data_IF_787952031922
#
_entry.id   IF_787952031922
#
_cell.length_a   1.000
_cell.length_b   1.000
_cell.length_c   1.000
_cell.angle_alpha   90.00
_cell.angle_beta   90.00
_cell.angle_gamma   90.00
#
_symmetry.space_group_name_H-M   'P 1'
#
loop_
_entity.id
_entity.type
_entity.pdbx_description
1 polymer ?
#
# COMPACT_ATOMS: atom_id res chain seq x y z
N UNK A 1 -1.78 8.42 -27.42
CA UNK A 1 -2.77 7.80 -26.68
C UNK A 1 -3.90 8.76 -26.46
N UNK A 2 -5.43 8.23 -26.92
CA UNK A 2 -6.67 9.44 -27.14
C UNK A 2 -6.99 10.07 -25.97
N UNK A 3 -6.91 9.11 -24.82
CA UNK A 3 -6.99 9.17 -23.50
C UNK A 3 -6.41 10.55 -22.58
N UNK A 4 -4.75 10.56 -23.18
CA UNK A 4 -3.95 10.99 -22.51
C UNK A 4 -4.01 12.53 -23.78
N UNK A 5 -4.85 12.85 -24.54
CA UNK A 5 -4.49 13.69 -25.75
C UNK A 5 -5.07 15.47 -24.96
N UNK A 6 -5.82 15.29 -23.96
CA UNK A 6 -6.04 16.86 -23.38
C UNK A 6 -5.60 16.84 -22.48
N UNK A 7 -4.35 16.00 -21.87
CA UNK A 7 -3.95 15.69 -20.44
C UNK A 7 -1.76 15.47 -20.91
N UNK A 8 -1.32 16.90 -20.95
CA UNK A 8 -0.30 17.08 -21.22
C UNK A 8 0.57 16.94 -20.26
N UNK A 9 1.35 15.83 -20.04
CA UNK A 9 2.78 15.69 -19.06
C UNK A 9 3.71 16.72 -19.13
N UNK A 10 4.02 17.85 -18.59
CA UNK A 10 5.74 18.31 -18.09
C UNK A 10 6.35 17.83 -17.97
N UNK A 11 7.67 17.49 -18.98
CA UNK A 11 8.74 17.03 -18.83
C UNK A 11 9.65 17.76 -18.16
N UNK A 12 9.88 18.83 -18.86
CA UNK A 12 10.67 20.02 -17.59
C UNK A 12 10.07 21.19 -17.63
N UNK A 13 10.05 22.17 -16.88
CA UNK A 13 9.51 23.08 -16.44
C UNK A 13 9.82 23.92 -17.13
N UNK A 14 9.12 25.43 -17.81
CA UNK A 14 9.57 26.83 -18.55
C UNK A 14 11.14 27.16 -18.40
N UNK A 15 11.53 27.38 -17.09
CA UNK A 15 12.88 27.81 -16.03
C UNK A 15 13.79 26.89 -16.56
N UNK A 16 13.45 25.75 -17.26
CA UNK A 16 14.93 24.27 -16.59
C UNK A 16 14.29 23.15 -16.09
N UNK A 17 14.08 23.62 -14.79
CA UNK A 17 13.82 22.94 -13.80
C UNK A 17 13.20 21.79 -14.01
N UNK A 18 13.67 20.53 -13.42
CA UNK A 18 13.35 19.16 -13.19
C UNK A 18 12.04 18.50 -12.53
N UNK A 19 11.50 18.21 -12.86
CA UNK A 19 9.80 17.77 -11.70
C UNK A 19 9.89 16.41 -11.86
N UNK A 20 9.13 15.60 -10.98
CA UNK A 20 8.70 14.17 -11.28
C UNK A 20 9.13 13.55 -12.29
N UNK A 21 8.06 13.83 -13.70
CA UNK A 21 8.27 13.18 -14.47
C UNK A 21 9.65 12.96 -15.31
N UNK A 22 10.41 14.30 -15.06
CA UNK A 22 11.81 14.56 -15.49
C UNK A 22 12.83 13.26 -14.55
N UNK A 23 12.76 13.38 -13.33
CA UNK A 23 13.22 12.00 -12.90
C UNK A 23 12.76 10.61 -12.51
N UNK A 24 11.71 10.36 -13.08
CA UNK A 24 11.23 9.02 -13.24
C UNK A 24 11.47 8.76 -14.57
N UNK A 25 11.29 9.44 -15.87
CA UNK A 25 12.15 9.27 -16.91
C UNK A 25 13.66 8.49 -17.06
N UNK A 26 14.17 9.67 -15.86
CA UNK A 26 15.70 9.35 -15.99
C UNK A 26 15.85 8.19 -15.16
N UNK A 27 15.04 7.93 -14.30
CA UNK A 27 15.24 6.72 -13.02
C UNK A 27 14.57 5.18 -14.16
N UNK A 28 13.85 5.02 -14.99
CA UNK A 28 13.20 4.56 -16.05
C UNK A 28 14.58 3.98 -16.77
N UNK A 29 15.22 4.65 -16.85
CA UNK A 29 16.59 5.22 -18.17
C UNK A 29 17.31 4.01 -17.45
N UNK A 30 17.81 4.47 -16.05
CA UNK A 30 19.22 4.00 -15.54
C UNK A 30 18.58 2.66 -14.95
N UNK A 31 17.37 2.16 -15.11
CA UNK A 31 17.17 1.11 -14.13
C UNK A 31 17.24 0.04 -15.68
N UNK A 32 16.52 0.41 -16.20
CA UNK A 32 16.91 -0.16 -17.79
C UNK A 32 18.19 -0.83 -18.34
N UNK A 33 19.07 0.78 -17.91
CA UNK A 33 20.76 0.58 -18.38
C UNK A 33 21.30 -0.52 -17.86
N UNK A 34 21.02 -0.30 -16.50
CA UNK A 34 22.14 -0.98 -15.57
C UNK A 34 22.05 -2.64 -14.92
N UNK A 35 20.29 -2.31 -14.72
CA UNK A 35 19.80 -3.73 -14.47
C UNK A 35 19.07 -4.73 -15.49
N UNK A 36 18.96 -4.38 -16.43
CA UNK A 36 17.87 -5.05 -17.61
C UNK A 36 17.08 -5.68 -17.18
N UNK A 37 15.97 -5.48 -16.57
CA UNK A 37 14.89 -6.18 -16.55
C UNK A 37 14.26 -6.58 -17.02
N UNK A 38 13.14 -7.87 -17.05
CA UNK A 38 12.20 -8.21 -17.81
C UNK A 38 10.85 -6.85 -17.61
N UNK A 39 10.75 -6.73 -16.29
CA UNK A 39 9.73 -5.75 -15.91
C UNK A 39 9.97 -5.20 -14.63
N UNK A 40 9.30 -3.76 -14.91
CA UNK A 40 9.27 -3.03 -14.03
C UNK A 40 7.82 -2.46 -13.34
N UNK A 41 7.55 -2.47 -11.95
CA UNK A 41 6.33 -3.19 -11.14
C UNK A 41 6.24 -1.79 -10.44
N UNK A 42 5.29 -0.85 -10.74
CA UNK A 42 5.33 0.31 -9.33
C UNK A 42 4.03 -0.08 -8.90
N UNK A 43 4.05 -0.44 -7.83
CA UNK A 43 3.31 0.16 -6.35
C UNK A 43 2.80 1.21 -6.05
N UNK A 44 1.68 2.26 -6.56
CA UNK A 44 1.69 3.21 -5.86
C UNK A 44 0.12 3.33 -5.11
N UNK A 45 -0.39 4.72 -4.68
CA UNK A 45 -1.62 4.97 -4.18
C UNK A 45 -2.66 5.32 -5.95
N UNK A 46 -3.87 5.01 -5.89
CA UNK A 46 -4.22 5.12 -6.83
C UNK A 46 -4.44 6.42 -7.45
N UNK A 47 -4.24 7.71 -7.25
CA UNK A 47 -4.31 9.45 -7.24
C UNK A 47 -3.10 9.53 -8.55
N UNK A 48 -2.03 8.68 -7.89
CA UNK A 48 -0.89 8.30 -9.28
C UNK A 48 -1.02 7.74 -10.58
N UNK A 49 -1.96 7.81 -10.76
CA UNK A 49 -2.26 6.19 -12.39
C UNK A 49 -2.25 7.18 -12.94
N UNK A 50 -2.61 8.45 -13.36
CA UNK A 50 -2.53 9.38 -14.35
C UNK A 50 -1.25 9.89 -14.93
N UNK A 51 -0.31 9.71 -13.72
CA UNK A 51 1.05 10.26 -13.89
C UNK A 51 1.57 8.86 -14.12
N UNK A 52 1.78 7.78 -13.83
CA UNK A 52 2.30 6.60 -14.86
C UNK A 52 1.79 5.72 -15.91
N UNK A 53 0.44 6.58 -15.82
CA UNK A 53 0.09 6.42 -17.69
C UNK A 53 0.70 7.38 -18.80
N UNK A 54 1.06 8.20 -18.25
CA UNK A 54 1.93 9.15 -18.92
C UNK A 54 3.04 9.44 -19.29
N UNK A 55 4.04 8.94 -17.67
CA UNK A 55 5.38 8.37 -18.07
C UNK A 55 5.78 6.99 -18.81
N UNK A 56 4.76 6.06 -18.56
CA UNK A 56 4.99 5.00 -19.74
C UNK A 56 5.24 5.50 -21.26
N UNK A 57 3.51 6.06 -21.24
CA UNK A 57 3.53 6.34 -22.42
C UNK A 57 4.75 7.20 -23.47
N UNK A 58 5.18 8.22 -22.61
CA UNK A 58 6.48 8.99 -23.13
C UNK A 58 7.71 8.41 -23.12
N UNK A 59 8.17 7.13 -22.27
CA UNK A 59 8.59 6.45 -22.19
C UNK A 59 8.80 5.86 -23.48
N UNK A 60 8.29 4.81 -23.49
CA UNK A 60 7.91 4.05 -24.84
C UNK A 60 7.70 4.60 -26.13
N UNK A 61 7.42 6.05 -26.30
CA UNK A 61 7.67 6.99 -27.41
C UNK A 61 9.41 7.20 -27.78
N UNK A 62 9.64 7.56 -26.08
CA UNK A 62 11.38 7.73 -26.72
C UNK A 62 12.42 6.88 -26.57
N UNK A 63 12.02 5.38 -26.07
CA UNK A 63 12.90 4.38 -26.00
C UNK A 63 11.73 3.07 -26.81
N UNK A 64 11.44 3.16 -27.91
CA UNK A 64 10.72 2.38 -28.62
C UNK A 64 11.08 0.95 -28.14
N UNK A 65 12.32 0.88 -28.24
CA UNK A 65 12.98 -0.86 -28.42
C UNK A 65 13.35 -1.37 -26.81
N UNK A 66 13.17 -0.07 -25.72
CA UNK A 66 13.43 -0.60 -23.98
C UNK A 66 12.42 -2.44 -24.23
N UNK A 67 12.96 -3.29 -23.80
CA UNK A 67 12.46 -4.51 -23.39
C UNK A 67 11.73 -4.82 -21.96
N UNK A 68 11.85 -3.80 -21.22
CA UNK A 68 11.00 -4.13 -20.12
C UNK A 68 9.77 -3.45 -20.21
N UNK A 69 8.97 -4.52 -19.68
CA UNK A 69 7.72 -4.29 -19.51
C UNK A 69 7.12 -3.55 -18.30
N UNK A 70 6.20 -2.41 -18.46
CA UNK A 70 5.70 -1.51 -17.41
C UNK A 70 4.92 -1.20 -16.87
N UNK A 71 4.92 -1.62 -15.23
CA UNK A 71 2.96 -2.33 -14.99
C UNK A 71 3.31 -1.42 -13.53
N UNK A 72 1.67 -0.71 -13.68
CA UNK A 72 1.35 -0.02 -12.80
C UNK A 72 0.38 -0.98 -11.87
N UNK A 73 1.02 -0.99 -10.87
CA UNK A 73 -0.13 -1.66 -9.69
C UNK A 73 -0.54 -0.52 -8.75
N UNK A 74 -1.90 -0.44 -8.62
CA UNK A 74 -2.00 0.80 -7.57
C UNK A 74 -3.25 0.46 -6.39
N UNK A 75 -3.63 0.92 -5.50
CA UNK A 75 -4.11 0.61 -4.34
C UNK A 75 -5.39 1.78 -4.07
N UNK A 76 -6.30 1.36 -3.43
CA UNK A 76 -7.35 2.27 -2.76
C UNK A 76 -6.57 3.25 -1.48
N UNK A 77 -7.81 3.73 -0.87
CA UNK A 77 -7.42 4.38 0.47
C UNK A 77 -7.69 3.62 1.48
N UNK A 78 -7.04 3.85 2.87
CA UNK A 78 -8.08 3.71 4.21
C UNK A 78 -8.68 4.03 4.63
N UNK A 79 -9.83 4.13 4.79
CA UNK A 79 -10.73 5.43 5.29
C UNK A 79 -10.80 4.88 6.76
N UNK A 80 -11.12 6.25 7.45
CA UNK A 80 -11.52 5.86 8.87
C UNK A 80 -13.56 5.54 8.38
N UNK A 81 -13.68 5.51 9.62
CA UNK A 81 -15.13 5.77 9.86
C UNK A 81 -16.40 6.61 9.94
N UNK A 82 -15.64 7.94 9.73
CA UNK A 82 -16.14 8.75 8.83
C UNK A 82 -15.97 8.89 7.49
N UNK A 83 -15.56 7.64 6.93
CA UNK A 83 -15.37 7.84 5.37
C UNK A 83 -14.33 8.81 5.04
N UNK A 84 -13.29 9.18 5.85
CA UNK A 84 -12.15 10.21 5.28
C UNK A 84 -11.15 9.23 5.60
N UNK A 85 -10.01 9.83 4.95
CA UNK A 85 -8.67 9.44 5.01
C UNK A 85 -8.25 9.01 6.59
N UNK A 86 -8.02 7.51 6.87
CA UNK A 86 -7.74 7.35 8.50
C UNK A 86 -6.59 8.35 8.93
N UNK A 87 -7.24 8.80 10.29
CA UNK A 87 -6.11 9.06 10.57
C UNK A 87 -5.65 8.81 12.35
N UNK A 88 -4.62 9.07 12.88
CA UNK A 88 -4.40 8.65 14.27
C UNK A 88 -5.44 9.51 14.99
N UNK A 89 -5.44 9.39 16.22
CA UNK A 89 -6.52 10.47 17.07
C UNK A 89 -5.90 11.57 17.47
N UNK A 90 -4.72 12.10 17.08
CA UNK A 90 -4.12 13.20 17.18
C UNK A 90 -4.68 14.12 15.93
N UNK A 91 -5.14 13.42 15.10
CA UNK A 91 -5.66 13.94 14.12
C UNK A 91 -4.71 14.05 12.75
N UNK A 92 -3.40 12.97 13.33
CA UNK A 92 -2.26 13.16 12.03
C UNK A 92 -2.50 12.02 11.12
N UNK A 93 -1.88 11.64 9.96
CA UNK A 93 -1.54 10.41 9.34
C UNK A 93 -1.32 9.39 9.97
N UNK A 94 -1.86 8.38 10.30
CA UNK A 94 -0.99 6.97 10.94
C UNK A 94 0.06 6.16 10.03
N UNK A 95 1.07 6.57 10.90
CA UNK A 95 2.02 6.00 10.31
C UNK A 95 2.07 4.28 10.29
N UNK A 96 2.41 3.26 9.21
CA UNK A 96 2.60 1.75 9.70
C UNK A 96 2.91 1.19 11.16
N UNK A 97 3.80 1.77 10.88
CA UNK A 97 4.69 1.30 12.53
C UNK A 97 3.98 1.71 13.57
N UNK A 98 2.98 2.45 13.63
CA UNK A 98 1.83 2.76 15.18
C UNK A 98 0.68 1.76 14.49
N UNK A 99 0.58 1.73 13.26
CA UNK A 99 -1.10 0.18 13.35
C UNK A 99 -0.18 -1.11 13.57
N UNK A 100 1.10 -1.51 13.30
CA UNK A 100 1.59 -2.59 13.54
C UNK A 100 1.88 -2.63 15.09
N UNK A 101 1.93 -1.54 15.92
CA UNK A 101 2.46 -1.91 17.06
C UNK A 101 0.98 -1.74 18.11
N UNK A 102 -0.14 -0.91 17.74
CA UNK A 102 -1.33 -0.79 17.92
C UNK A 102 -2.10 -2.06 17.82
N UNK A 103 -1.82 -2.75 16.53
CA UNK A 103 -2.42 -3.99 16.30
C UNK A 103 -2.15 -5.67 17.52
N UNK A 104 -0.26 -5.64 17.94
CA UNK A 104 0.02 -5.86 18.27
C UNK A 104 -0.26 -5.83 19.68
N UNK A 105 -0.59 -4.49 20.22
CA UNK A 105 -0.94 -4.23 22.04
C UNK A 105 -2.73 -4.78 21.67
N UNK A 106 -3.62 -4.79 20.61
CA UNK A 106 -4.89 -5.03 20.99
C UNK A 106 -5.02 -6.44 21.02
N UNK A 107 -4.33 -7.34 20.38
CA UNK A 107 -4.32 -8.46 19.89
C UNK A 107 -3.03 -9.41 21.35
N UNK A 108 -2.83 -8.85 22.43
CA UNK A 108 -1.89 -8.95 23.43
C UNK A 108 -3.07 -9.06 24.29
N UNK A 109 -4.08 -7.88 24.85
CA UNK A 109 -5.36 -7.78 25.40
C UNK A 109 -6.19 -8.76 25.00
N UNK A 110 -6.32 -8.80 23.94
CA UNK A 110 -6.99 -9.76 23.65
C UNK A 110 -6.54 -11.06 23.84
N UNK A 111 -5.57 -11.43 23.57
CA UNK A 111 -4.71 -13.16 24.70
C UNK A 111 -4.74 -13.25 25.98
N UNK A 112 -4.58 -11.88 26.40
CA UNK A 112 -4.63 -12.48 28.26
C UNK A 112 -6.16 -12.65 28.55
N UNK A 113 -6.75 -11.66 27.75
CA UNK A 113 -8.51 -11.97 28.79
C UNK A 113 -8.36 -13.49 28.71
N UNK A 114 -8.39 -13.89 27.21
CA UNK A 114 -9.01 -15.69 26.92
C UNK A 114 -8.02 -16.15 27.53
N UNK A 115 -7.06 -16.04 27.49
CA UNK A 115 -5.71 -16.90 28.02
C UNK A 115 -5.45 -16.69 29.20
N UNK A 116 -5.75 -16.24 30.95
CA UNK A 116 -4.94 -15.50 31.97
C UNK A 116 -3.74 -16.60 32.32
N UNK A 117 -3.65 -17.35 32.16
CA UNK A 117 -2.52 -18.31 32.83
C UNK A 117 -1.64 -18.61 31.86
N UNK A 118 -1.50 -18.44 30.91
CA UNK A 118 -0.23 -18.02 29.66
C UNK A 118 0.50 -17.00 30.60
N UNK A 119 2.13 -17.53 30.65
CA UNK A 119 2.93 -16.25 30.98
C UNK A 119 3.11 -15.65 29.94
N UNK A 120 3.61 -14.18 30.22
CA UNK A 120 3.12 -13.05 29.53
C UNK A 120 4.35 -12.70 27.81
N UNK A 121 5.44 -13.74 28.12
CA UNK A 121 6.39 -13.97 27.12
C UNK A 121 5.45 -14.69 25.94
N UNK A 122 4.75 -16.00 26.07
CA UNK A 122 4.02 -16.94 25.64
C UNK A 122 2.93 -15.82 25.18
N UNK A 123 2.11 -15.33 25.58
CA UNK A 123 1.09 -13.98 25.72
C UNK A 123 1.50 -13.22 24.04
N UNK A 124 2.64 -12.59 24.21
CA UNK A 124 3.30 -11.53 23.39
C UNK A 124 3.31 -12.07 22.17
N UNK A 125 4.39 -13.50 22.37
CA UNK A 125 4.60 -14.17 21.08
C UNK A 125 2.99 -14.31 19.85
N UNK A 126 2.21 -14.83 20.42
CA UNK A 126 1.19 -15.19 20.40
C UNK A 126 0.27 -13.84 19.55
N UNK A 127 0.15 -12.41 20.76
CA UNK A 127 -0.07 -11.34 20.45
C UNK A 127 0.41 -11.00 18.91
N UNK A 128 1.91 -11.27 18.79
CA UNK A 128 2.51 -10.72 17.65
C UNK A 128 2.21 -11.24 15.96
N UNK A 129 1.94 -13.09 16.06
CA UNK A 129 1.49 -13.44 14.89
C UNK A 129 -0.24 -13.02 14.82
N UNK A 130 -1.08 -13.34 15.83
CA UNK A 130 -2.35 -12.77 15.30
C UNK A 130 -2.43 -11.29 15.11
N UNK A 131 -2.13 -10.13 15.50
CA UNK A 131 -2.18 -8.72 15.16
C UNK A 131 -1.31 -8.68 14.08
N UNK A 132 -0.35 -9.11 13.91
CA UNK A 132 0.14 -9.12 12.51
C UNK A 132 -0.38 -9.44 11.18
N UNK A 133 -1.21 -10.93 11.47
CA UNK A 133 -2.15 -11.66 11.09
C UNK A 133 -2.89 -10.54 10.40
N UNK A 134 -3.88 -10.11 11.44
CA UNK A 134 -5.11 -9.53 11.65
C UNK A 134 -4.66 -8.36 10.20
N UNK A 135 -4.43 -7.40 10.69
CA UNK A 135 -3.63 -6.37 9.41
C UNK A 135 -3.42 -6.84 8.32
N UNK A 136 -2.91 -7.70 8.31
CA UNK A 136 -1.96 -7.87 6.54
C UNK A 136 -3.55 -8.83 6.31
N UNK A 137 -4.49 -9.18 6.94
CA UNK A 137 -5.05 -10.39 6.11
C UNK A 137 -6.97 -8.79 5.84
N UNK A 138 -7.18 -8.12 6.58
CA UNK A 138 -7.90 -6.78 6.81
C UNK A 138 -7.48 -6.00 5.35
N UNK A 139 -6.38 -6.28 5.21
CA UNK A 139 -5.46 -5.23 4.10
C UNK A 139 -5.63 -6.12 2.38
N UNK A 140 -5.18 -7.09 2.32
CA UNK A 140 -5.25 -8.16 1.87
C UNK A 140 -6.76 -9.02 1.09
N UNK A 141 -7.74 -8.80 2.03
CA UNK A 141 -9.11 -9.06 1.77
C UNK A 141 -9.76 -8.62 0.74
N UNK A 142 -9.64 -7.60 0.93
CA UNK A 142 -9.88 -6.45 0.11
C UNK A 142 -10.09 -6.05 -1.65
N UNK A 143 -11.12 -5.95 -2.33
CA UNK A 143 -10.47 -5.37 -3.38
C UNK A 143 -9.77 -4.55 -3.62
N UNK A 144 -7.85 -4.66 -3.78
CA UNK A 144 -6.98 -4.25 -4.45
C UNK A 144 -7.12 -2.72 -4.59
N UNK A 145 -8.15 -2.11 -5.44
CA UNK A 145 -8.56 -1.08 -6.39
C UNK A 145 -9.32 -0.36 -5.39
N UNK A 146 -10.20 -0.85 -4.51
CA UNK A 146 -10.71 -0.20 -3.98
C UNK A 146 -10.67 0.61 -2.11
N UNK A 147 -11.47 1.75 -2.14
CA UNK A 147 -11.11 2.21 -0.67
C UNK A 147 -11.81 1.21 0.27
N UNK A 148 -11.38 0.90 1.65
CA UNK A 148 -12.39 0.37 2.77
C UNK A 148 -12.07 0.70 3.98
N UNK A 149 -13.27 0.97 4.87
CA UNK A 149 -12.92 1.26 5.69
C UNK A 149 -12.37 0.23 7.07
N UNK A 150 -11.36 1.16 7.65
CA UNK A 150 -10.77 0.52 8.96
C UNK A 150 -11.14 0.20 10.10
N UNK A 151 -11.34 -0.78 10.83
CA UNK A 151 -12.22 -1.10 11.86
C UNK A 151 -11.46 -2.23 12.87
N UNK A 152 -10.86 -1.81 13.56
CA UNK A 152 -10.51 -2.45 14.63
C UNK A 152 -11.13 -3.93 15.37
N UNK A 153 -12.34 -3.40 15.72
CA UNK A 153 -12.66 -4.41 16.32
C UNK A 153 -13.40 -5.99 15.21
N UNK A 154 -13.43 -5.39 14.07
CA UNK A 154 -13.99 -6.30 13.07
C UNK A 154 -12.53 -6.88 12.26
N UNK A 155 -11.55 -6.56 12.53
CA UNK A 155 -10.18 -7.36 12.34
C UNK A 155 -9.67 -7.96 13.08
N UNK A 156 -10.19 -8.26 14.73
CA UNK A 156 -9.30 -8.77 15.42
C UNK A 156 -10.18 -10.05 15.55
N UNK A 157 -11.28 -9.75 15.56
CA UNK A 157 -12.83 -10.89 15.43
C UNK A 157 -12.84 -12.43 15.65
N UNK A 158 -12.56 -13.22 16.53
CA UNK A 158 -12.50 -14.35 16.27
C UNK A 158 -13.54 -15.54 15.45
N UNK A 159 -14.53 -14.70 14.91
CA UNK A 159 -15.22 -15.33 14.25
C UNK A 159 -15.40 -14.24 12.76
N UNK A 160 -16.00 -15.25 11.92
CA UNK A 160 -16.45 -14.21 10.51
C UNK A 160 -15.33 -14.69 9.52
N UNK A 161 -15.00 -13.81 8.85
CA UNK A 161 -13.90 -13.71 7.69
C UNK A 161 -12.18 -12.59 8.21
N UNK A 162 -11.83 -13.19 9.15
CA UNK A 162 -10.73 -13.03 9.83
C UNK A 162 -9.82 -13.25 10.02
N UNK A 163 -8.37 -12.93 9.93
CA UNK A 163 -7.06 -14.09 10.27
C UNK A 163 -7.49 -14.68 11.53
N UNK A 164 -7.57 -14.31 12.95
CA UNK A 164 -7.89 -15.14 13.97
C UNK A 164 -8.35 -16.20 13.42
N UNK A 165 -9.54 -16.27 12.70
CA UNK A 165 -10.52 -17.27 12.51
C UNK A 165 -9.54 -18.05 11.65
N UNK A 166 -9.25 -18.07 10.41
CA UNK A 166 -8.06 -18.57 9.76
C UNK A 166 -7.10 -19.24 10.17
N UNK A 167 -6.42 -18.22 11.33
CA UNK A 167 -5.33 -18.93 12.23
C UNK A 167 -5.54 -20.33 12.70
N UNK A 168 -7.30 -20.55 13.40
CA UNK A 168 -7.48 -21.48 14.40
C UNK A 168 -7.95 -22.99 13.95
N UNK A 169 -8.01 -22.18 12.12
CA UNK A 169 -8.91 -23.34 11.61
C UNK A 169 -7.68 -23.95 11.02
#
# INVERSE_FOLDING_TARGET
DKQLADKPAIVRKRDGASNYMTTDLATLRYRISEWSPDEIIYVTDGRQQLHFQQLFNIFHRWKPDAPARLVHIWFGSILGQDGKPFKARSGDTVRLADLLDESEERAFTTVSEKNPDLEDSEKRTIARVVGLGALKYADLSNNRQSDYIFNWNKMLALQGNTAPYLQYA
#
